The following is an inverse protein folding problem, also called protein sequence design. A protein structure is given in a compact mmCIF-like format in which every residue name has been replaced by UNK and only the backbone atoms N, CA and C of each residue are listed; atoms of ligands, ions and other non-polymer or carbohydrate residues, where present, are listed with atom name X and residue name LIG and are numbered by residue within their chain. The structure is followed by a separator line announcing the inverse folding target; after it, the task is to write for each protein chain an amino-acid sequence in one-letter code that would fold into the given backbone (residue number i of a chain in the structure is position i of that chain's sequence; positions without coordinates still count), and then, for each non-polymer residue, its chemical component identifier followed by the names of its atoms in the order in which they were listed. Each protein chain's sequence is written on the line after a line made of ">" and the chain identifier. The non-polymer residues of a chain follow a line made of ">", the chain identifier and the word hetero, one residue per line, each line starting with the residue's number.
data_IF_371450936804
#
_entry.id   IF_371450936804
#
_cell.length_a   1.000
_cell.length_b   1.000
_cell.length_c   1.000
_cell.angle_alpha   90.00
_cell.angle_beta   90.00
_cell.angle_gamma   90.00
#
_symmetry.space_group_name_H-M   'P 1'
#
loop_
_entity.id
_entity.type
_entity.pdbx_description
1 polymer ?
#
# COMPACT_ATOMS: atom_id res chain seq x y z
N UNK A 1 -83.70 40.21 -42.16
CA UNK A 1 -83.31 40.39 -40.89
C UNK A 1 -82.52 39.37 -40.42
N UNK A 2 -81.64 39.96 -39.52
CA UNK A 2 -80.39 39.42 -39.12
C UNK A 2 -79.49 38.59 -40.53
N UNK A 3 -78.12 38.65 -40.00
CA UNK A 3 -77.11 39.00 -39.45
C UNK A 3 -75.80 38.90 -40.20
N UNK A 4 -74.84 39.79 -40.53
CA UNK A 4 -73.54 39.79 -41.08
C UNK A 4 -72.02 39.09 -40.37
N UNK A 5 -71.56 38.24 -41.07
CA UNK A 5 -70.19 37.68 -40.37
C UNK A 5 -69.47 37.49 -41.19
N UNK A 6 -68.37 38.24 -42.01
CA UNK A 6 -67.43 38.05 -42.96
C UNK A 6 -66.14 37.25 -41.67
N UNK A 7 -65.39 36.51 -41.98
CA UNK A 7 -64.31 35.69 -41.60
C UNK A 7 -63.13 35.52 -42.37
N UNK A 8 -62.15 36.58 -42.28
CA UNK A 8 -61.07 36.50 -42.59
C UNK A 8 -59.76 35.35 -42.50
N UNK A 9 -59.72 34.12 -43.05
CA UNK A 9 -58.72 33.58 -42.58
C UNK A 9 -57.08 33.69 -42.76
N UNK A 10 -56.22 34.59 -41.50
CA UNK A 10 -55.16 34.98 -42.01
C UNK A 10 -53.95 33.62 -41.64
N UNK A 11 -53.28 33.61 -42.63
CA UNK A 11 -52.27 32.32 -42.32
C UNK A 11 -50.96 32.90 -41.35
N UNK A 12 -50.85 32.06 -40.17
CA UNK A 12 -49.59 32.48 -39.54
C UNK A 12 -48.25 31.36 -39.76
N UNK A 13 -46.93 31.98 -40.44
CA UNK A 13 -46.30 30.95 -40.56
C UNK A 13 -45.68 31.09 -38.91
N UNK A 14 -45.83 29.69 -38.50
CA UNK A 14 -45.31 29.08 -37.35
C UNK A 14 -43.29 28.97 -37.93
N UNK A 15 -42.76 30.27 -37.28
CA UNK A 15 -41.09 29.31 -37.23
C UNK A 15 -40.73 29.03 -35.95
N UNK A 16 -40.27 27.84 -36.47
CA UNK A 16 -39.72 26.65 -35.50
C UNK A 16 -38.39 27.27 -35.31
N UNK A 17 -38.16 27.75 -34.56
CA UNK A 17 -36.52 28.00 -34.31
C UNK A 17 -36.15 26.72 -33.06
N UNK A 18 -35.38 25.94 -34.17
CA UNK A 18 -34.57 24.97 -33.44
C UNK A 18 -33.75 25.66 -32.80
N UNK A 19 -33.31 25.98 -31.55
CA UNK A 19 -32.21 26.24 -30.71
C UNK A 19 -31.66 25.18 -30.32
N UNK A 20 -30.52 24.37 -31.03
CA UNK A 20 -29.68 23.12 -30.69
C UNK A 20 -29.16 23.12 -29.22
N UNK A 21 -29.37 22.32 -28.21
CA UNK A 21 -29.00 21.84 -27.32
C UNK A 21 -27.10 22.37 -27.14
N UNK A 22 -26.81 23.37 -25.96
CA UNK A 22 -25.06 23.16 -25.72
C UNK A 22 -25.04 21.51 -25.81
N UNK A 23 -23.45 21.61 -26.67
CA UNK A 23 -23.39 20.27 -26.22
C UNK A 23 -22.09 20.10 -25.18
N UNK A 24 -22.91 19.36 -24.64
CA UNK A 24 -22.12 19.59 -22.71
C UNK A 24 -21.25 18.89 -23.37
N UNK A 25 -19.94 19.47 -22.62
CA UNK A 25 -18.21 19.44 -22.62
C UNK A 25 -18.35 18.11 -22.05
N UNK A 26 -17.53 17.41 -22.54
CA UNK A 26 -17.11 15.97 -22.44
C UNK A 26 -16.42 15.64 -21.10
N UNK A 27 -16.72 14.72 -19.69
CA UNK A 27 -16.09 14.55 -18.70
C UNK A 27 -14.37 14.61 -19.30
N UNK A 28 -13.49 15.24 -18.38
CA UNK A 28 -12.38 15.05 -18.38
C UNK A 28 -11.75 13.59 -18.42
N UNK A 29 -11.02 13.13 -19.29
CA UNK A 29 -10.68 11.16 -19.17
C UNK A 29 -9.86 11.04 -17.55
N UNK A 30 -10.67 10.13 -17.44
CA UNK A 30 -9.98 9.62 -15.79
C UNK A 30 -8.97 10.04 -15.81
N UNK A 31 -8.15 10.35 -14.29
CA UNK A 31 -6.63 10.63 -14.36
C UNK A 31 -6.07 9.02 -14.01
N UNK A 32 -4.95 9.62 -14.91
CA UNK A 32 -4.01 8.41 -15.13
C UNK A 32 -3.12 7.93 -13.77
N UNK A 33 -3.80 6.46 -13.24
CA UNK A 33 -2.68 6.21 -11.88
C UNK A 33 -1.43 5.51 -12.72
N UNK A 34 -0.86 5.44 -11.58
CA UNK A 34 0.61 4.70 -11.73
C UNK A 34 0.98 3.81 -10.40
N UNK A 35 1.52 2.77 -10.95
CA UNK A 35 1.45 1.76 -10.13
C UNK A 35 2.85 1.22 -9.66
N UNK A 36 3.60 1.56 -8.80
CA UNK A 36 5.37 1.33 -8.87
C UNK A 36 5.33 0.47 -7.53
N UNK A 37 6.89 0.19 -7.70
CA UNK A 37 7.79 -0.05 -6.69
C UNK A 37 7.93 0.98 -5.85
N UNK A 38 7.80 1.47 -4.25
CA UNK A 38 7.94 2.62 -3.77
C UNK A 38 9.63 2.37 -3.17
N UNK A 39 10.44 3.51 -3.32
CA UNK A 39 11.84 3.59 -2.89
C UNK A 39 10.96 3.39 -1.28
N UNK A 40 11.94 2.54 -0.78
CA UNK A 40 11.59 2.35 0.93
C UNK A 40 13.21 2.00 1.44
N UNK A 41 13.56 1.71 2.55
CA UNK A 41 14.09 1.49 3.65
C UNK A 41 13.78 0.32 4.50
N UNK A 42 14.42 -0.66 4.74
CA UNK A 42 14.13 -1.67 5.32
C UNK A 42 15.33 -1.37 6.55
N UNK A 43 14.63 -1.30 7.53
CA UNK A 43 16.19 -0.83 8.81
C UNK A 43 16.47 -2.79 9.11
N UNK A 44 15.75 -3.54 9.35
CA UNK A 44 16.14 -5.07 9.43
C UNK A 44 15.66 -5.65 8.03
N UNK A 45 16.72 -5.91 6.84
CA UNK A 45 16.41 -6.54 5.71
C UNK A 45 16.71 -8.29 5.77
N UNK A 46 15.57 -8.93 5.69
CA UNK A 46 15.12 -10.48 6.55
C UNK A 46 16.36 -11.22 5.65
N UNK A 47 16.10 -10.59 4.17
CA UNK A 47 16.64 -11.26 2.51
C UNK A 47 15.94 -11.62 1.75
N UNK A 48 16.40 -12.75 1.15
CA UNK A 48 15.91 -12.58 -0.39
C UNK A 48 15.11 -14.25 -0.51
N UNK A 49 14.14 -14.61 -1.06
CA UNK A 49 13.34 -16.09 -0.97
C UNK A 49 13.98 -16.92 -2.05
N UNK A 50 14.24 -17.85 -1.56
CA UNK A 50 14.84 -18.51 -2.13
C UNK A 50 14.44 -19.09 -3.68
N UNK A 51 13.14 -19.38 -3.48
CA UNK A 51 12.53 -20.05 -4.54
C UNK A 51 11.61 -19.07 -5.55
N UNK A 52 10.86 -17.81 -4.42
CA UNK A 52 10.19 -16.74 -4.90
C UNK A 52 11.11 -15.61 -5.91
N UNK A 53 12.42 -15.35 -4.96
CA UNK A 53 13.17 -14.29 -5.48
C UNK A 53 12.81 -12.98 -4.99
N UNK A 54 11.58 -12.74 -4.15
CA UNK A 54 11.17 -11.63 -3.60
C UNK A 54 12.06 -11.47 -2.19
N UNK A 55 12.14 -10.07 -2.19
CA UNK A 55 13.03 -9.64 -0.81
C UNK A 55 12.05 -9.34 0.08
N UNK A 56 12.64 -9.74 1.30
CA UNK A 56 11.62 -9.75 2.93
C UNK A 56 12.30 -8.82 3.73
N UNK A 57 11.35 -8.04 4.80
CA UNK A 57 12.13 -7.20 5.76
C UNK A 57 11.20 -7.55 6.84
N UNK A 58 11.91 -7.48 7.92
CA UNK A 58 11.11 -7.47 9.21
C UNK A 58 10.80 -6.79 9.98
N UNK A 59 9.40 -6.89 10.20
CA UNK A 59 8.88 -6.05 10.87
C UNK A 59 9.14 -5.88 12.30
N UNK A 60 9.78 -4.69 12.92
CA UNK A 60 10.24 -4.21 14.12
C UNK A 60 9.34 -3.94 15.67
N UNK A 61 9.26 -4.99 16.27
CA UNK A 61 8.39 -3.77 17.35
C UNK A 61 9.21 -2.28 17.92
N UNK A 62 8.61 -1.16 17.68
CA UNK A 62 9.05 -0.27 17.78
C UNK A 62 7.82 0.71 18.12
N UNK A 63 8.51 1.90 19.11
CA UNK A 63 7.38 2.74 19.00
C UNK A 63 7.97 4.45 18.15
N UNK A 64 9.01 4.54 17.86
CA UNK A 64 9.07 5.32 16.97
C UNK A 64 8.84 5.39 15.09
N UNK A 65 8.15 5.90 14.81
CA UNK A 65 7.93 5.95 13.28
C UNK A 65 9.41 5.71 12.37
N UNK A 66 9.86 6.52 12.66
CA UNK A 66 11.61 6.33 12.14
C UNK A 66 12.55 5.27 12.13
N UNK A 67 11.91 4.46 13.42
CA UNK A 67 12.62 3.18 13.46
C UNK A 67 12.26 1.66 12.80
N UNK A 68 10.99 1.95 12.00
CA UNK A 68 10.04 0.91 11.10
C UNK A 68 10.65 1.33 9.68
N UNK A 69 9.70 -0.11 8.62
CA UNK A 69 10.41 0.25 7.40
C UNK A 69 9.44 1.50 6.48
N UNK A 70 10.80 2.35 6.28
CA UNK A 70 9.88 3.47 6.22
C UNK A 70 9.42 3.55 3.98
N UNK A 71 8.38 4.08 4.11
CA UNK A 71 7.75 4.09 2.33
C UNK A 71 7.92 5.57 2.20
N UNK A 72 8.72 5.82 0.78
CA UNK A 72 8.52 7.34 0.64
C UNK A 72 7.49 7.40 -0.59
N UNK A 73 6.66 8.04 -0.10
CA UNK A 73 5.58 8.25 -1.58
C UNK A 73 6.21 9.41 -2.58
N UNK A 74 6.11 8.89 -3.82
CA UNK A 74 6.64 10.03 -5.08
C UNK A 74 5.50 10.99 -4.65
N UNK A 75 5.70 12.66 -5.72
CA UNK A 75 5.18 13.39 -5.79
C UNK A 75 3.57 13.10 -6.20
N UNK A 76 2.32 13.06 -5.73
CA UNK A 76 1.53 12.81 -6.05
C UNK A 76 -0.12 13.97 -5.93
N UNK A 77 -0.94 13.59 -6.06
CA UNK A 77 -2.66 14.37 -5.61
C UNK A 77 -3.19 12.90 -5.31
N UNK A 78 -3.95 14.00 -4.04
CA UNK A 78 -5.44 12.90 -3.61
C UNK A 78 -4.73 11.50 -2.69
N UNK A 79 -4.84 10.73 -2.45
CA UNK A 79 -4.05 9.88 -1.31
C UNK A 79 -4.40 9.03 -2.54
N UNK A 80 -2.62 7.71 -1.72
CA UNK A 80 -2.11 6.88 -2.09
C UNK A 80 -2.92 5.70 -1.94
N UNK A 81 -2.96 4.28 -2.24
CA UNK A 81 -3.19 3.26 -1.79
C UNK A 81 -1.91 2.50 -2.15
N UNK A 82 -1.36 1.85 -0.64
CA UNK A 82 -0.55 1.40 -0.26
C UNK A 82 -1.15 -0.38 0.13
N UNK A 83 -0.17 -1.06 -0.91
CA UNK A 83 -0.66 -2.61 -0.33
C UNK A 83 0.97 -3.34 -0.35
N UNK A 84 0.86 -4.31 0.29
CA UNK A 84 2.32 -5.23 0.56
C UNK A 84 1.28 -6.92 0.89
N UNK A 85 2.58 -8.04 0.90
CA UNK A 85 2.01 -9.16 1.97
C UNK A 85 2.36 -8.55 3.16
N UNK A 86 1.97 -9.10 4.20
CA UNK A 86 2.19 -9.72 5.44
C UNK A 86 2.41 -10.58 5.97
N UNK A 87 3.58 -11.24 6.45
CA UNK A 87 3.48 -12.62 6.46
C UNK A 87 4.35 -13.01 8.37
N UNK A 88 3.78 -13.95 9.16
CA UNK A 88 4.56 -14.32 10.13
C UNK A 88 5.44 -14.66 10.17
N UNK A 89 6.53 -14.52 11.24
CA UNK A 89 7.61 -15.17 11.44
C UNK A 89 8.42 -16.60 11.96
N UNK A 90 8.31 -17.05 11.63
CA UNK A 90 8.78 -18.65 11.70
C UNK A 90 10.49 -18.91 11.87
N UNK A 91 10.53 -19.25 12.69
CA UNK A 91 12.44 -19.67 13.58
C UNK A 91 12.11 -21.53 12.92
N UNK A 92 12.06 -22.03 12.17
CA UNK A 92 12.57 -23.22 11.39
C UNK A 92 13.68 -23.94 12.47
N UNK A 93 13.42 -25.35 12.41
CA UNK A 93 13.98 -26.28 13.14
C UNK A 93 13.68 -27.74 12.57
N UNK A 94 14.38 -28.24 11.72
CA UNK A 94 14.25 -29.54 11.20
C UNK A 94 13.76 -30.84 12.43
N UNK A 95 14.75 -30.49 13.15
CA UNK A 95 14.51 -30.97 14.75
C UNK A 95 13.25 -31.38 15.58
N UNK A 96 12.76 -30.15 15.34
CA UNK A 96 11.27 -29.72 15.77
C UNK A 96 9.85 -30.44 14.89
N UNK A 97 10.66 -30.12 13.58
CA UNK A 97 9.40 -30.41 12.89
C UNK A 97 9.18 -32.72 12.93
N UNK A 98 10.46 -33.00 13.03
CA UNK A 98 10.47 -34.40 12.91
C UNK A 98 10.79 -34.47 14.30
N UNK A 99 10.48 -33.92 15.15
CA UNK A 99 9.75 -34.34 17.07
C UNK A 99 8.37 -34.03 17.10
N UNK A 100 7.83 -33.70 16.40
CA UNK A 100 6.05 -32.85 15.97
C UNK A 100 6.50 -32.32 17.86
N UNK A 101 7.11 -31.58 17.45
CA UNK A 101 7.30 -29.94 18.68
C UNK A 101 6.93 -28.85 18.22
N UNK A 102 7.35 -28.87 16.37
CA UNK A 102 7.34 -27.41 15.52
C UNK A 102 5.87 -26.65 15.43
N UNK A 103 4.67 -27.45 16.11
CA UNK A 103 3.32 -26.51 16.04
C UNK A 103 3.77 -25.22 16.67
N UNK A 104 3.53 -24.05 15.73
CA UNK A 104 2.88 -22.83 16.35
C UNK A 104 2.13 -22.04 15.76
N UNK A 105 1.34 -21.83 16.46
CA UNK A 105 0.17 -20.32 15.86
C UNK A 105 0.75 -18.98 16.56
N UNK A 106 0.46 -18.30 15.13
CA UNK A 106 1.36 -16.90 14.96
C UNK A 106 0.41 -16.07 15.07
N UNK A 107 -0.05 -14.71 15.39
CA UNK A 107 -1.20 -13.57 15.76
C UNK A 107 -0.36 -12.55 16.03
N UNK A 108 0.40 -11.53 14.29
CA UNK A 108 1.23 -10.56 14.44
C UNK A 108 0.14 -9.21 14.36
N UNK A 109 0.42 -8.38 14.69
CA UNK A 109 -0.02 -6.98 14.66
C UNK A 109 0.66 -6.14 14.41
N UNK A 110 0.11 -4.74 13.43
CA UNK A 110 1.48 -4.22 12.99
C UNK A 110 0.31 -2.55 12.45
N UNK A 111 0.94 -1.29 13.03
CA UNK A 111 0.52 -0.50 12.68
C UNK A 111 1.15 0.43 11.12
N UNK A 112 0.58 1.04 10.58
CA UNK A 112 1.24 2.54 9.36
C UNK A 112 0.86 3.47 10.24
N UNK A 113 1.75 4.09 9.95
CA UNK A 113 1.96 5.55 10.92
C UNK A 113 2.63 6.43 10.09
N UNK A 114 1.36 8.07 9.92
CA UNK A 114 2.84 9.02 9.44
C UNK A 114 3.85 9.10 10.45
N UNK A 115 5.00 9.57 10.00
CA UNK A 115 6.34 10.19 10.29
C UNK A 115 5.79 11.07 12.08
N UNK A 116 4.63 11.51 12.17
CA UNK A 116 4.70 12.72 13.19
C UNK A 116 3.85 11.49 14.68
N UNK A 117 3.62 10.20 14.01
CA UNK A 117 3.31 9.20 15.30
C UNK A 117 1.54 8.83 14.79
N UNK A 118 1.03 9.37 14.02
CA UNK A 118 -0.57 9.47 13.35
C UNK A 118 -0.63 7.69 13.39
N UNK A 119 -1.57 6.97 13.48
CA UNK A 119 -1.77 5.76 13.23
C UNK A 119 -2.43 5.76 12.26
N UNK A 120 -2.70 5.57 10.85
CA UNK A 120 -3.17 5.57 9.45
C UNK A 120 -4.25 4.61 9.69
N UNK A 121 -3.73 3.12 9.72
CA UNK A 121 -4.27 1.89 9.88
C UNK A 121 -3.57 0.54 10.45
N UNK A 122 -4.39 -0.56 10.93
CA UNK A 122 -4.02 -1.74 11.41
C UNK A 122 -4.11 -2.65 10.60
N UNK A 123 -3.10 -3.26 10.55
CA UNK A 123 -2.74 -5.29 10.04
C UNK A 123 -2.17 -5.88 11.01
N UNK A 124 -3.42 -6.99 10.61
CA UNK A 124 -3.29 -8.38 11.30
C UNK A 124 -2.98 -9.63 10.49
N UNK A 125 -1.87 -10.21 10.84
CA UNK A 125 -1.55 -11.60 9.75
C UNK A 125 -2.13 -13.14 11.29
N UNK A 126 -2.38 -13.74 10.59
CA UNK A 126 -2.79 -15.32 12.01
C UNK A 126 -2.29 -16.18 10.61
N UNK A 127 -1.32 -17.19 11.19
CA UNK A 127 -0.94 -18.72 10.75
C UNK A 127 -0.79 -19.23 11.83
N UNK A 128 -0.25 -20.91 11.10
CA UNK A 128 -0.41 -21.84 11.89
C UNK A 128 0.97 -22.60 10.96
N UNK A 129 2.45 -23.05 11.24
CA UNK A 129 3.11 -23.38 11.41
C UNK A 129 3.11 -25.04 11.46
N UNK A 130 3.35 -26.10 11.10
CA UNK A 130 3.67 -27.37 11.51
C UNK A 130 4.58 -28.14 10.81
N UNK A 131 4.57 -27.78 9.36
CA UNK A 131 6.13 -28.43 8.75
C UNK A 131 6.82 -27.51 7.65
N UNK A 132 7.53 -27.63 7.18
CA UNK A 132 8.67 -27.04 6.01
C UNK A 132 7.44 -26.69 4.93
N UNK A 133 6.78 -27.20 4.94
CA UNK A 133 5.67 -26.92 3.92
C UNK A 133 4.55 -25.64 4.12
N UNK A 134 4.40 -25.51 5.18
CA UNK A 134 3.91 -24.23 5.61
C UNK A 134 4.64 -22.43 5.70
N UNK A 135 5.79 -22.78 5.28
CA UNK A 135 7.12 -21.53 4.70
C UNK A 135 6.32 -21.41 3.74
N UNK A 136 6.40 -19.91 3.14
CA UNK A 136 6.02 -19.34 2.05
C UNK A 136 7.11 -19.36 1.34
N UNK A 137 8.60 -19.35 1.86
CA UNK A 137 10.18 -19.47 1.17
C UNK A 137 11.12 -19.52 2.48
N UNK A 138 12.09 -19.98 2.21
CA UNK A 138 13.26 -20.15 2.34
C UNK A 138 13.92 -19.26 2.60
N UNK A 139 14.55 -18.18 3.12
CA UNK A 139 15.51 -17.38 3.13
C UNK A 139 16.75 -17.24 2.86
N UNK A 140 17.41 -16.99 1.79
CA UNK A 140 18.86 -16.98 1.41
C UNK A 140 20.13 -16.02 2.60
N UNK A 141 21.41 -16.66 2.66
CA UNK A 141 21.75 -15.31 2.86
C UNK A 141 22.49 -16.33 4.48
N UNK A 142 21.93 -17.23 4.87
CA UNK A 142 22.41 -17.75 6.14
C UNK A 142 23.37 -18.49 6.45
N UNK A 143 23.57 -18.94 7.58
CA UNK A 143 24.90 -20.50 7.58
C UNK A 143 24.15 -21.81 7.98
N UNK A 144 22.98 -22.07 7.45
CA UNK A 144 22.07 -23.09 8.35
C UNK A 144 22.33 -23.77 6.19
N UNK A 145 21.92 -25.47 6.15
CA UNK A 145 22.09 -26.18 5.10
C UNK A 145 21.83 -25.46 3.75
N UNK A 146 22.59 -25.31 2.72
CA UNK A 146 22.01 -24.74 1.35
C UNK A 146 21.84 -23.26 1.58
N UNK A 147 23.09 -22.20 2.56
CA UNK A 147 22.88 -21.06 2.41
C UNK A 147 21.76 -20.67 3.08
N UNK A 148 20.86 -21.27 3.84
CA UNK A 148 19.36 -20.76 4.14
C UNK A 148 19.65 -20.03 5.66
N UNK A 149 18.75 -18.91 5.94
CA UNK A 149 18.22 -18.49 7.25
C UNK A 149 17.69 -19.90 8.27
N UNK A 150 17.56 -19.54 9.19
CA UNK A 150 16.62 -20.37 10.17
C UNK A 150 15.16 -19.66 10.60
N UNK A 151 15.26 -18.86 10.21
CA UNK A 151 13.91 -17.92 10.22
C UNK A 151 13.61 -17.57 8.97
N UNK A 152 12.11 -17.98 8.33
CA UNK A 152 11.12 -17.51 7.35
C UNK A 152 9.83 -17.14 7.60
N UNK A 153 9.26 -16.36 6.50
CA UNK A 153 7.80 -16.26 6.05
C UNK A 153 6.74 -17.36 6.65
N UNK A 154 6.35 -17.04 6.85
CA UNK A 154 4.85 -18.01 6.77
C UNK A 154 3.23 -17.65 7.08
N UNK A 155 2.62 -18.09 6.09
CA UNK A 155 1.44 -17.42 6.13
C UNK A 155 1.36 -16.21 5.17
N UNK A 156 0.63 -15.77 4.60
CA UNK A 156 0.53 -14.62 4.03
C UNK A 156 -0.54 -13.53 3.83
N UNK A 157 -1.00 -12.75 4.34
CA UNK A 157 -2.06 -12.07 4.21
C UNK A 157 -1.91 -10.60 3.69
N UNK A 158 -2.73 -10.00 2.23
CA UNK A 158 -2.91 -9.18 1.15
C UNK A 158 -3.56 -7.87 1.56
N UNK A 159 -2.25 -6.79 2.22
CA UNK A 159 -2.91 -5.73 3.10
C UNK A 159 -3.37 -4.21 1.80
N UNK A 160 -4.27 -3.68 1.71
CA UNK A 160 -4.57 -2.48 1.22
C UNK A 160 -4.62 -1.61 1.82
N UNK A 161 -4.40 -0.25 2.11
CA UNK A 161 -4.05 0.75 2.64
C UNK A 161 -4.75 2.14 1.65
N UNK A 162 -5.49 2.88 2.43
CA UNK A 162 -5.74 4.40 2.20
C UNK A 162 -4.50 5.14 2.62
N UNK A 163 -3.51 5.65 2.25
CA UNK A 163 -2.85 7.13 2.75
C UNK A 163 -3.60 8.07 2.35
N UNK A 164 -3.46 8.94 3.55
CA UNK A 164 -4.02 10.33 3.41
C UNK A 164 -3.22 11.07 2.17
N UNK A 165 -3.71 12.11 1.21
CA UNK A 165 -3.13 13.10 0.78
C UNK A 165 -2.28 14.03 1.85
N UNK A 166 -1.25 14.73 1.52
CA UNK A 166 -0.56 15.40 2.20
C UNK A 166 1.00 14.57 2.64
N UNK A 167 0.44 13.11 2.92
CA UNK A 167 1.71 12.48 3.27
C UNK A 167 2.79 12.46 2.47
N UNK A 168 3.93 12.44 3.09
CA UNK A 168 5.23 12.14 1.57
C UNK A 168 6.04 10.59 2.26
N UNK A 169 5.48 10.64 3.52
CA UNK A 169 6.15 9.06 4.05
C UNK A 169 5.30 8.19 5.07
N UNK A 170 5.17 7.19 4.85
CA UNK A 170 4.86 6.50 6.08
C UNK A 170 5.70 5.20 5.99
N UNK A 171 5.43 4.62 7.88
CA UNK A 171 6.42 3.97 8.69
C UNK A 171 5.20 2.63 8.96
N UNK A 172 6.09 1.19 8.57
CA UNK A 172 5.26 -0.15 8.76
C UNK A 172 5.97 -0.19 10.43
N UNK A 173 5.34 -0.26 11.49
CA UNK A 173 5.75 -0.97 12.95
C UNK A 173 5.05 -2.22 13.22
N UNK A 174 5.62 -2.70 13.88
CA UNK A 174 5.41 -3.52 14.93
C UNK A 174 5.28 -3.93 15.97
N UNK A 175 4.11 -3.92 16.35
CA UNK A 175 2.99 -3.38 17.50
C UNK A 175 2.90 -4.75 18.62
N UNK A 176 2.67 -6.02 18.28
CA UNK A 176 2.16 -7.40 19.08
C UNK A 176 2.33 -8.28 18.18
N UNK A 177 3.10 -9.54 19.00
CA UNK A 177 2.98 -10.72 18.16
C UNK A 177 2.22 -11.95 19.64
N UNK A 178 1.36 -12.47 19.38
CA UNK A 178 0.96 -13.60 19.76
C UNK A 178 1.93 -15.06 19.02
N UNK A 179 2.38 -16.12 19.91
CA UNK A 179 2.61 -17.09 19.54
C UNK A 179 1.97 -18.21 20.59
N UNK A 180 0.85 -19.10 20.18
CA UNK A 180 0.76 -20.27 20.58
C UNK A 180 1.03 -21.39 20.21
N UNK A 181 2.28 -22.74 21.20
CA UNK A 181 2.80 -23.51 21.08
C UNK A 181 1.87 -24.35 22.09
N UNK A 182 2.48 -26.11 22.08
CA UNK A 182 2.10 -26.59 22.65
C UNK A 182 2.47 -26.44 24.05
N UNK A 183 3.65 -25.98 24.02
CA UNK A 183 3.80 -26.02 25.75
C UNK A 183 3.55 -24.48 26.18
N UNK A 184 2.73 -23.68 25.73
CA UNK A 184 2.17 -22.50 26.15
C UNK A 184 2.08 -21.55 24.99
N UNK A 185 1.25 -20.49 26.02
CA UNK A 185 1.45 -18.96 24.89
C UNK A 185 2.23 -18.22 25.09
N UNK A 186 2.50 -17.45 24.43
CA UNK A 186 4.00 -16.14 24.38
C UNK A 186 3.36 -15.13 24.08
N UNK A 187 3.19 -13.74 24.43
CA UNK A 187 3.06 -12.14 23.91
C UNK A 187 4.40 -11.34 23.82
N UNK A 188 4.23 -10.39 23.07
CA UNK A 188 5.56 -9.99 22.88
C UNK A 188 4.50 -8.38 22.38
N UNK A 189 5.27 -7.36 22.66
CA UNK A 189 4.52 -5.98 22.54
C UNK A 189 5.80 -4.73 22.95
N UNK A 190 6.93 -5.99 23.80
CA UNK A 190 8.23 -4.44 23.80
C UNK A 190 8.82 -4.44 22.93
N UNK A 191 9.55 -3.08 22.46
CA UNK A 191 10.55 -2.57 21.66
C UNK A 191 12.28 -3.77 21.01
N UNK A 192 12.31 -3.50 19.71
CA UNK A 192 13.85 -4.57 19.77
C UNK A 192 13.56 -5.78 19.34
N UNK A 193 12.73 -6.20 18.84
CA UNK A 193 11.62 -7.97 18.41
C UNK A 193 11.01 -8.05 16.96
N UNK A 194 11.56 -8.41 15.81
CA UNK A 194 10.95 -8.84 15.09
C UNK A 194 10.28 -10.00 15.12
N UNK A 195 8.54 -9.06 14.72
CA UNK A 195 7.83 -9.95 14.85
C UNK A 195 6.98 -10.29 13.52
N UNK A 196 7.02 -9.85 12.70
CA UNK A 196 6.43 -10.43 10.91
C UNK A 196 7.26 -10.20 10.00
N UNK A 197 7.26 -10.28 8.76
CA UNK A 197 8.07 -10.16 7.98
C UNK A 197 6.90 -9.60 6.93
N UNK A 198 7.26 -8.24 5.83
CA UNK A 198 6.30 -8.35 5.17
C UNK A 198 7.28 -7.93 3.56
N UNK A 199 6.59 -8.79 2.11
CA UNK A 199 7.14 -8.28 0.87
C UNK A 199 5.91 -7.52 0.25
N UNK A 200 6.17 -7.93 -1.18
CA UNK A 200 5.20 -7.28 -2.27
C UNK A 200 4.80 -5.97 -1.85
N UNK A 201 5.89 -5.13 -1.54
CA UNK A 201 5.50 -3.63 -1.25
C UNK A 201 5.08 -2.92 -2.35
N UNK A 202 4.03 -2.30 -2.81
CA UNK A 202 3.45 -1.51 -4.03
C UNK A 202 2.66 0.12 -3.46
N UNK A 203 2.75 0.83 -4.19
CA UNK A 203 2.20 2.10 -4.25
C UNK A 203 1.05 2.07 -5.52
N UNK A 204 0.10 2.79 -5.36
CA UNK A 204 -0.62 3.34 -6.86
C UNK A 204 -1.09 4.45 -6.30
N UNK A 205 -1.44 5.54 -7.06
CA UNK A 205 -1.05 6.73 -7.16
C UNK A 205 -1.56 8.15 -8.02
N UNK A 206 -1.80 8.60 -8.39
CA UNK A 206 -2.09 9.86 -9.12
C UNK A 206 -0.79 10.87 -9.55
N UNK A 207 0.28 10.78 -9.90
CA UNK A 207 0.82 11.88 -10.43
C UNK A 207 0.84 13.24 -10.01
N UNK A 208 1.59 13.89 -9.51
CA UNK A 208 1.42 15.61 -9.41
C UNK A 208 1.39 15.90 -10.95
N UNK A 209 1.45 17.36 -10.97
CA UNK A 209 1.43 17.62 -12.60
C UNK A 209 3.06 17.86 -12.15
N UNK A 210 3.95 18.11 -13.16
CA UNK A 210 5.01 18.54 -13.52
C UNK A 210 5.02 19.84 -13.15
N UNK A 211 6.58 20.19 -12.23
CA UNK A 211 6.91 21.73 -12.26
C UNK A 211 6.39 22.77 -13.05
N UNK A 212 5.65 24.39 -12.98
CA UNK A 212 5.55 24.64 -14.29
C UNK A 212 6.76 25.04 -14.87
N UNK A 213 7.59 24.91 -15.65
CA UNK A 213 8.73 25.72 -15.64
C UNK A 213 8.55 27.18 -15.30
N UNK A 214 9.80 27.91 -14.77
CA UNK A 214 9.47 29.07 -14.36
C UNK A 214 10.16 29.74 -15.87
N UNK A 215 8.70 30.72 -16.31
CA UNK A 215 9.25 31.83 -17.50
C UNK A 215 10.52 32.18 -17.16
N UNK A 216 12.01 31.41 -17.82
CA UNK A 216 13.10 32.30 -17.53
C UNK A 216 12.59 33.80 -18.46
N UNK A 217 12.35 34.85 -17.42
CA UNK A 217 12.00 36.59 -18.31
C UNK A 217 13.06 36.25 -18.95
N UNK A 218 12.72 36.76 -20.35
CA UNK A 218 13.71 38.03 -21.06
C UNK A 218 13.98 39.49 -20.42
N UNK A 219 15.13 39.42 -20.00
CA UNK A 219 15.48 40.74 -19.40
C UNK A 219 16.17 41.14 -20.87
N UNK A 220 14.95 42.21 -21.43
CA UNK A 220 15.15 42.79 -22.86
C UNK A 220 16.27 43.84 -22.53
N UNK A 221 17.40 43.27 -23.63
CA UNK A 221 17.87 44.79 -24.62
C UNK A 221 17.50 46.22 -24.26
N UNK A 222 18.01 47.02 -23.35
CA UNK A 222 17.56 48.55 -22.94
C UNK A 222 19.16 49.35 -22.26
N UNK A 223 20.26 49.37 -22.96
CA UNK A 223 20.06 50.99 -23.85
C UNK A 223 20.80 52.10 -22.40
N UNK A 224 21.96 52.49 -23.09
CA UNK A 224 23.09 53.21 -22.57
C UNK A 224 24.65 52.75 -22.99
#
# INVERSE_FOLDING_TARGET
>A
MRIVLFVLCLAIPLSAQTRRPARKAAAPPPPVLKKEAPEMTCPTPLGVGVTTKISFCDVMTERDPAAGILIKLPPHKGPVTLTFDLHNRQTYSEEDVRGHRAFARYTASIGVLTMDNTLISRAIVQSEFRTARDLVDRIGGGAGPAGVKAVAPTGTEAIVITIPEGEDQVSILGEKLTVERQDGTATFAQPGRPIADVSNIMIEYKPAPPPKQGRTGGRGRRGG
#
